data_IF_065731207018
#
_entry.id   IF_065731207018
#
_cell.length_a   1.000
_cell.length_b   1.000
_cell.length_c   1.000
_cell.angle_alpha   90.00
_cell.angle_beta   90.00
_cell.angle_gamma   90.00
#
_symmetry.space_group_name_H-M   'P 1'
#
loop_
_entity.id
_entity.type
_entity.pdbx_description
1 polymer ?
#
# COMPACT_ATOMS: atom_id res chain seq x y z
N UNK A 1 6.14 0.77 -28.87
CA UNK A 1 5.49 0.11 -30.48
C UNK A 1 5.19 1.20 -31.29
N UNK A 2 5.45 0.64 -32.55
CA UNK A 2 5.19 1.63 -34.07
C UNK A 2 3.65 1.72 -33.92
N UNK A 3 2.86 0.28 -33.81
CA UNK A 3 1.19 0.87 -33.80
C UNK A 3 0.63 0.97 -32.29
N UNK A 4 1.34 1.46 -31.36
CA UNK A 4 0.54 2.16 -30.10
C UNK A 4 0.55 3.84 -30.68
N UNK A 5 -0.62 3.92 -30.07
CA UNK A 5 -1.37 5.37 -30.88
C UNK A 5 -0.47 6.17 -29.57
N UNK A 6 0.30 6.78 -29.98
CA UNK A 6 1.30 8.12 -29.75
C UNK A 6 0.41 9.19 -29.43
N UNK A 7 -0.54 9.36 -30.01
CA UNK A 7 -1.52 11.21 -29.89
C UNK A 7 -3.00 10.46 -29.34
N UNK A 8 -3.19 9.52 -29.04
CA UNK A 8 -4.24 8.88 -27.74
C UNK A 8 -3.65 9.27 -26.66
N UNK A 9 -2.46 8.57 -26.34
CA UNK A 9 -2.52 8.90 -25.04
C UNK A 9 -1.58 10.01 -24.51
N UNK A 10 -2.27 10.44 -23.18
CA UNK A 10 -1.62 11.58 -22.44
C UNK A 10 -0.09 11.57 -22.08
N UNK A 11 0.41 10.08 -21.56
CA UNK A 11 1.78 10.03 -21.15
C UNK A 11 2.81 9.52 -22.03
N UNK A 12 2.07 9.53 -23.88
CA UNK A 12 3.20 8.37 -24.40
C UNK A 12 4.34 9.82 -24.54
N UNK A 13 5.51 9.54 -24.57
CA UNK A 13 6.94 10.67 -24.93
C UNK A 13 6.62 11.13 -26.47
N UNK A 14 6.22 10.69 -27.17
CA UNK A 14 5.84 11.28 -28.71
C UNK A 14 4.32 11.98 -29.06
N UNK A 15 4.08 12.03 -27.90
CA UNK A 15 2.86 12.75 -28.10
C UNK A 15 2.67 13.65 -28.95
N UNK A 16 3.03 14.86 -28.79
CA UNK A 16 3.59 15.69 -29.35
C UNK A 16 4.61 15.82 -30.71
N UNK A 17 5.13 14.49 -30.99
CA UNK A 17 5.92 14.39 -31.98
C UNK A 17 5.46 14.34 -33.18
N UNK A 18 5.62 15.69 -34.15
CA UNK A 18 4.60 15.93 -35.77
C UNK A 18 5.00 14.32 -36.62
N UNK A 19 6.30 14.05 -36.15
CA UNK A 19 6.64 12.84 -36.97
C UNK A 19 5.63 11.67 -37.09
N UNK A 20 5.28 11.48 -35.69
CA UNK A 20 4.36 10.81 -35.57
C UNK A 20 2.57 10.76 -35.67
N UNK A 21 2.36 12.10 -35.55
CA UNK A 21 0.66 12.65 -35.92
C UNK A 21 -0.01 12.54 -37.08
N UNK A 22 0.49 11.72 -37.99
CA UNK A 22 -0.49 11.33 -39.19
C UNK A 22 -0.32 9.60 -39.93
N UNK A 23 1.21 9.17 -38.94
CA UNK A 23 1.11 8.01 -39.45
C UNK A 23 -0.48 6.95 -39.18
N UNK A 24 -0.16 5.54 -40.39
CA UNK A 24 -1.05 5.24 -39.84
C UNK A 24 -0.62 3.91 -38.73
N UNK A 25 -1.49 2.96 -37.72
CA UNK A 25 -1.25 2.34 -36.66
C UNK A 25 -2.63 1.38 -36.51
N UNK A 26 -2.27 -0.07 -36.69
CA UNK A 26 -2.81 -0.73 -36.37
C UNK A 26 -2.75 -1.38 -34.82
N UNK A 27 -3.81 -0.49 -33.84
CA UNK A 27 -3.50 -1.17 -32.61
C UNK A 27 -4.20 -2.27 -32.23
N UNK A 28 -4.34 -3.73 -32.59
CA UNK A 28 -4.39 -5.21 -32.66
C UNK A 28 -3.33 -5.11 -32.89
N UNK A 29 -2.04 -4.68 -33.88
CA UNK A 29 -0.76 -5.96 -33.72
C UNK A 29 -0.14 -5.31 -32.47
N UNK A 30 -0.23 -4.06 -32.09
CA UNK A 30 0.01 -3.76 -30.56
C UNK A 30 -0.52 -4.64 -29.24
N UNK A 31 -1.75 -5.03 -29.58
CA UNK A 31 -2.24 -5.85 -28.21
C UNK A 31 -1.82 -7.21 -28.49
N UNK A 32 -1.93 -7.78 -29.73
CA UNK A 32 -1.08 -9.18 -30.06
C UNK A 32 0.19 -9.58 -29.21
N UNK A 33 1.36 -8.19 -29.72
CA UNK A 33 2.46 -8.01 -28.92
C UNK A 33 2.17 -7.72 -27.63
N UNK A 34 1.56 -7.33 -27.30
CA UNK A 34 1.43 -7.16 -25.46
C UNK A 34 1.04 -8.59 -24.77
N UNK A 35 -0.05 -8.82 -25.47
CA UNK A 35 -0.38 -9.99 -24.89
C UNK A 35 0.45 -11.21 -24.91
N UNK A 36 1.50 -11.29 -26.46
CA UNK A 36 2.12 -12.20 -26.05
C UNK A 36 3.54 -12.08 -25.02
N UNK A 37 3.97 -10.68 -25.04
CA UNK A 37 5.11 -10.27 -23.60
C UNK A 37 4.31 -10.90 -22.36
N UNK A 38 2.71 -10.66 -22.07
CA UNK A 38 2.44 -11.12 -20.89
C UNK A 38 2.50 -12.58 -20.88
N UNK A 39 2.10 -13.54 -22.24
CA UNK A 39 1.91 -14.84 -22.35
C UNK A 39 3.63 -15.42 -21.85
N UNK A 40 4.46 -14.77 -22.82
CA UNK A 40 5.77 -14.90 -21.98
C UNK A 40 6.24 -15.39 -20.66
N UNK A 41 6.07 -13.96 -20.53
CA UNK A 41 6.42 -13.71 -18.65
C UNK A 41 5.66 -15.14 -17.91
N UNK A 42 4.30 -15.30 -18.46
CA UNK A 42 3.53 -16.27 -17.42
C UNK A 42 3.88 -17.80 -17.81
N UNK A 43 5.01 -17.87 -18.62
CA UNK A 43 5.60 -19.22 -19.44
C UNK A 43 7.13 -19.38 -19.26
N UNK A 44 8.05 -18.86 -19.54
CA UNK A 44 9.06 -18.73 -19.43
C UNK A 44 10.10 -18.75 -17.77
N UNK A 45 9.45 -17.72 -17.25
CA UNK A 45 10.13 -17.30 -15.94
C UNK A 45 9.65 -18.28 -14.61
N UNK A 46 8.76 -19.20 -14.50
CA UNK A 46 8.18 -19.90 -13.44
C UNK A 46 7.16 -19.32 -12.69
N UNK A 47 7.11 -19.83 -11.87
CA UNK A 47 5.77 -19.49 -11.03
C UNK A 47 5.62 -17.75 -10.76
N UNK A 48 4.73 -17.11 -10.91
CA UNK A 48 4.53 -15.72 -10.84
C UNK A 48 3.82 -15.81 -9.32
N UNK A 49 3.88 -14.73 -8.45
CA UNK A 49 3.16 -14.48 -7.68
C UNK A 49 2.09 -13.10 -7.93
N UNK A 50 2.47 -12.00 -8.47
CA UNK A 50 1.41 -11.29 -9.24
C UNK A 50 1.81 -11.10 -10.28
N UNK A 51 0.89 -10.15 -11.10
CA UNK A 51 0.70 -9.64 -11.80
C UNK A 51 0.35 -7.84 -11.86
N UNK A 52 0.96 -7.14 -12.62
CA UNK A 52 0.61 -5.67 -12.23
C UNK A 52 0.92 -4.90 -13.64
N UNK A 53 0.01 -4.42 -13.54
CA UNK A 53 -0.91 -3.59 -15.21
C UNK A 53 -0.62 -2.30 -15.09
N UNK A 54 -0.43 -1.48 -15.95
CA UNK A 54 -0.73 -0.22 -15.80
C UNK A 54 -1.52 0.65 -16.85
N UNK A 55 -1.07 1.95 -16.93
CA UNK A 55 -1.67 3.18 -18.19
C UNK A 55 -3.33 2.43 -18.82
N UNK A 56 -4.32 2.29 -17.69
CA UNK A 56 -5.35 2.70 -18.40
C UNK A 56 -5.87 3.99 -17.95
N UNK A 57 -6.03 4.70 -19.10
CA UNK A 57 -6.90 6.26 -19.35
C UNK A 57 -7.80 6.34 -20.20
N UNK A 58 -8.07 7.51 -19.91
CA UNK A 58 -9.70 7.61 -20.70
C UNK A 58 -10.16 6.57 -21.56
N UNK A 59 -9.86 6.25 -22.88
CA UNK A 59 -10.71 5.26 -23.75
C UNK A 59 -10.04 3.81 -23.76
N UNK A 60 -8.88 4.01 -23.27
CA UNK A 60 -7.89 3.00 -23.22
C UNK A 60 -7.91 2.40 -21.58
N UNK A 61 -9.37 1.51 -21.87
CA UNK A 61 -9.67 0.75 -20.37
C UNK A 61 -10.27 -0.94 -20.64
N UNK A 62 -10.17 -1.37 -19.96
CA UNK A 62 -11.04 -2.79 -19.60
C UNK A 62 -10.72 -3.21 -21.42
N UNK A 63 -11.97 -4.28 -21.81
CA UNK A 63 -11.93 -4.43 -23.05
C UNK A 63 -11.49 -3.64 -24.15
N UNK A 64 -10.74 -2.33 -24.55
CA UNK A 64 -9.99 -1.59 -25.54
C UNK A 64 -8.62 -2.19 -25.28
N UNK A 65 -8.31 -3.17 -24.40
CA UNK A 65 -7.15 -4.01 -23.59
C UNK A 65 -7.07 -5.33 -24.37
N UNK A 66 -8.46 -5.57 -24.72
CA UNK A 66 -8.94 -7.10 -24.91
C UNK A 66 -8.75 -8.19 -23.41
N UNK A 67 -8.69 -7.03 -22.64
CA UNK A 67 -8.55 -7.38 -20.82
C UNK A 67 -9.22 -8.58 -20.46
N UNK A 68 -10.54 -9.19 -20.81
CA UNK A 68 -10.97 -10.37 -20.82
C UNK A 68 -10.31 -11.54 -21.47
N UNK A 69 -10.04 -11.34 -21.92
CA UNK A 69 -9.11 -12.90 -23.30
C UNK A 69 -7.27 -12.62 -22.54
N UNK A 70 -6.95 -11.19 -21.99
CA UNK A 70 -5.91 -11.46 -21.34
C UNK A 70 -5.56 -11.98 -19.85
N UNK A 71 -6.77 -11.58 -19.03
CA UNK A 71 -6.91 -12.31 -17.78
C UNK A 71 -7.23 -13.59 -17.61
N UNK A 72 -7.78 -14.43 -18.87
CA UNK A 72 -8.01 -15.53 -18.66
C UNK A 72 -7.17 -16.18 -18.97
N UNK A 73 -5.85 -15.53 -20.12
CA UNK A 73 -4.76 -16.37 -20.35
C UNK A 73 -3.78 -16.53 -19.18
N UNK A 74 -3.74 -15.10 -18.36
CA UNK A 74 -3.06 -15.36 -17.37
C UNK A 74 -2.91 -16.23 -16.48
N UNK A 75 -4.42 -16.37 -16.02
CA UNK A 75 -4.75 -17.51 -14.90
C UNK A 75 -5.00 -19.08 -15.39
N UNK A 76 -4.82 -19.13 -17.05
CA UNK A 76 -4.96 -19.94 -17.29
C UNK A 76 -3.58 -20.82 -17.28
N UNK A 77 -2.50 -19.84 -17.04
CA UNK A 77 -1.20 -19.96 -17.11
C UNK A 77 -0.30 -20.25 -15.67
N UNK A 78 -0.99 -19.23 -15.19
CA UNK A 78 -1.16 -18.87 -13.68
C UNK A 78 -2.11 -19.15 -12.61
N UNK A 79 -2.40 -20.03 -12.31
CA UNK A 79 -3.77 -19.86 -11.47
C UNK A 79 -3.79 -19.36 -10.87
N UNK A 80 -2.99 -19.65 -9.76
CA UNK A 80 -2.68 -18.82 -8.19
C UNK A 80 -2.65 -16.91 -8.55
N UNK A 81 -2.24 -16.54 -9.39
CA UNK A 81 -1.63 -15.81 -9.68
C UNK A 81 -2.37 -14.37 -9.11
N UNK A 82 -2.47 -13.20 -8.43
CA UNK A 82 -2.94 -12.13 -8.17
C UNK A 82 -2.64 -11.06 -8.92
N UNK A 83 -3.70 -10.35 -9.33
CA UNK A 83 -3.79 -9.21 -10.14
C UNK A 83 -4.35 -7.66 -10.05
N UNK A 84 -3.94 -6.60 -10.41
CA UNK A 84 -4.49 -5.36 -9.63
C UNK A 84 -5.69 -5.30 -10.30
N UNK A 85 -5.81 -3.80 -10.25
CA UNK A 85 -7.22 -3.53 -10.96
C UNK A 85 -7.21 -2.93 -12.17
N UNK A 86 -5.54 -2.41 -12.43
CA UNK A 86 -5.18 -1.54 -13.69
C UNK A 86 -5.50 -1.70 -14.97
N UNK A 87 -6.13 -2.57 -15.38
CA UNK A 87 -6.61 -3.13 -16.97
C UNK A 87 -7.62 -2.75 -16.59
N UNK A 88 -8.46 -2.27 -15.95
CA UNK A 88 -10.00 -1.72 -15.98
C UNK A 88 -9.85 0.00 -15.09
N UNK A 89 -9.31 0.24 -14.62
CA UNK A 89 -9.31 1.77 -13.97
C UNK A 89 -7.29 2.33 -14.05
N UNK A 90 -7.51 3.58 -14.40
CA UNK A 90 -6.23 4.17 -13.79
C UNK A 90 -5.89 3.93 -11.98
N UNK A 91 -4.67 4.64 -11.40
CA UNK A 91 -4.49 4.68 -9.97
C UNK A 91 -5.80 5.41 -9.34
N UNK A 92 -6.26 6.35 -9.92
CA UNK A 92 -7.20 7.42 -9.41
C UNK A 92 -8.79 6.91 -9.05
N UNK A 93 -8.76 5.49 -9.88
CA UNK A 93 -9.97 4.47 -9.81
C UNK A 93 -9.82 3.61 -8.71
N UNK A 94 -11.24 3.21 -8.21
CA UNK A 94 -11.07 1.65 -7.87
C UNK A 94 -11.92 0.29 -8.70
N UNK A 95 -12.64 1.10 -9.85
CA UNK A 95 -12.91 -0.02 -10.99
C UNK A 95 -14.12 -0.70 -10.42
N UNK A 96 -14.48 -1.58 -10.61
CA UNK A 96 -15.25 -2.51 -10.83
C UNK A 96 -15.71 -3.70 -9.25
N UNK A 97 -14.24 -3.89 -8.87
CA UNK A 97 -14.22 -4.48 -7.44
C UNK A 97 -14.81 -4.16 -6.38
N UNK A 98 -15.43 -3.16 -5.92
CA UNK A 98 -15.70 -2.28 -5.21
C UNK A 98 -17.76 -2.19 -4.99
N UNK A 99 -17.92 -2.46 -6.59
CA UNK A 99 -19.44 -2.85 -6.98
C UNK A 99 -20.10 -4.10 -6.49
N UNK A 100 -21.42 -4.14 -6.86
CA UNK A 100 -21.80 -5.90 -7.10
C UNK A 100 -22.14 -6.16 -8.33
N UNK A 101 -21.69 -5.59 -9.24
CA UNK A 101 -21.49 -6.35 -10.55
C UNK A 101 -19.66 -6.15 -11.35
N UNK A 102 -18.38 -6.98 -10.48
CA UNK A 102 -17.48 -6.79 -10.89
C UNK A 102 -17.25 -7.44 -12.14
N UNK A 103 -16.20 -6.67 -13.06
CA UNK A 103 -16.21 -7.01 -14.69
C UNK A 103 -14.90 -8.21 -14.46
N UNK A 104 -14.86 -9.02 -15.23
CA UNK A 104 -13.97 -10.49 -15.65
C UNK A 104 -12.64 -9.81 -15.58
N UNK A 105 -12.24 -8.65 -15.65
CA UNK A 105 -10.90 -8.24 -15.22
C UNK A 105 -10.51 -6.96 -14.25
N UNK A 106 -11.40 -7.32 -13.31
CA UNK A 106 -11.37 -5.92 -12.08
C UNK A 106 -10.29 -6.60 -11.58
N UNK A 107 -9.92 -7.47 -11.47
CA UNK A 107 -8.72 -7.63 -10.90
C UNK A 107 -8.84 -8.49 -9.44
N UNK A 108 -8.06 -8.64 -8.13
CA UNK A 108 -7.77 -9.07 -6.99
C UNK A 108 -8.16 -7.81 -5.97
N UNK A 109 -6.88 -6.91 -6.10
CA UNK A 109 -6.81 -5.70 -5.22
C UNK A 109 -7.23 -4.67 -6.29
N UNK A 110 -7.67 -3.53 -4.86
CA UNK A 110 -7.57 -2.18 -5.78
C UNK A 110 -5.97 -1.35 -5.42
N UNK A 111 -5.62 -0.81 -6.32
CA UNK A 111 -4.19 0.06 -6.31
C UNK A 111 -4.37 1.16 -6.47
N UNK A 112 -4.78 2.25 -5.22
CA UNK A 112 -4.85 3.71 -5.43
C UNK A 112 -3.20 4.18 -5.36
N UNK A 113 -2.97 5.37 -5.97
CA UNK A 113 -1.95 5.87 -5.87
C UNK A 113 -1.51 7.02 -5.94
N UNK A 114 -0.63 7.44 -4.52
CA UNK A 114 -0.11 8.66 -4.04
C UNK A 114 -1.14 8.75 -3.07
N UNK A 115 -2.24 7.88 -2.60
CA UNK A 115 -3.14 8.27 -1.50
C UNK A 115 -3.32 6.93 -0.81
N UNK A 116 -3.68 7.42 0.60
CA UNK A 116 -4.21 6.25 1.31
C UNK A 116 -5.23 6.24 1.93
N UNK A 117 -6.03 5.73 1.28
CA UNK A 117 -7.83 6.17 1.56
C UNK A 117 -8.20 6.37 3.24
N UNK A 118 -9.38 6.66 3.15
CA UNK A 118 -9.61 7.12 4.23
C UNK A 118 -9.99 6.12 5.62
N UNK A 119 -10.54 4.84 4.58
CA UNK A 119 -11.02 3.70 5.11
C UNK A 119 -10.88 3.07 4.45
N UNK A 120 -10.62 1.43 4.95
CA UNK A 120 -10.43 0.17 3.92
C UNK A 120 -11.10 0.05 2.92
N UNK A 121 -11.05 -0.66 1.75
CA UNK A 121 -12.21 -1.13 0.56
C UNK A 121 -13.01 -1.81 1.47
N UNK A 122 -14.44 -2.06 0.67
CA UNK A 122 -15.43 -2.92 1.29
C UNK A 122 -16.67 -3.31 -0.51
N UNK A 123 -16.39 -4.51 -0.56
CA UNK A 123 -17.80 -4.40 -1.59
C UNK A 123 -19.33 -4.46 -1.32
N UNK A 124 -20.21 -4.56 -1.93
CA UNK A 124 -21.51 -4.64 -1.86
C UNK A 124 -22.45 -5.43 -1.04
N UNK A 125 -21.29 -6.33 -0.29
CA UNK A 125 -21.65 -6.98 0.95
C UNK A 125 -21.29 -6.87 2.07
N UNK A 126 -20.14 -5.68 2.29
CA UNK A 126 -19.44 -5.45 3.40
C UNK A 126 -18.46 -6.13 3.71
N UNK A 127 -17.76 -7.06 2.90
CA UNK A 127 -16.88 -7.64 3.06
C UNK A 127 -15.49 -6.90 2.69
N UNK A 128 -14.51 -7.03 3.34
CA UNK A 128 -13.36 -5.92 2.91
C UNK A 128 -12.00 -6.29 1.97
N UNK A 129 -12.17 -5.84 0.61
CA UNK A 129 -11.35 -6.13 -0.21
C UNK A 129 -10.06 -5.86 0.01
N UNK A 130 -9.13 -6.56 -0.90
CA UNK A 130 -7.08 -6.34 -0.87
C UNK A 130 -7.04 -4.74 -1.27
N UNK A 131 -6.04 -4.25 -0.64
CA UNK A 131 -5.85 -2.95 -1.42
C UNK A 131 -4.13 -2.58 -1.27
N UNK A 132 -3.67 -2.04 -2.02
CA UNK A 132 -2.22 -1.82 -1.65
C UNK A 132 -1.69 -0.37 -2.57
N UNK A 133 -1.74 0.64 -1.74
CA UNK A 133 -1.23 2.01 -2.27
C UNK A 133 0.36 2.02 -2.81
N UNK A 134 0.39 2.05 -4.05
CA UNK A 134 1.68 2.95 -4.29
C UNK A 134 2.04 3.97 -4.56
N UNK A 135 3.37 4.25 -3.69
CA UNK A 135 4.09 5.66 -3.62
C UNK A 135 5.59 5.79 -3.61
N UNK A 136 5.94 6.80 -3.64
CA UNK A 136 7.37 6.67 -4.42
C UNK A 136 7.70 7.54 -3.09
N UNK A 137 9.14 7.30 -3.10
CA UNK A 137 10.15 7.52 -1.95
C UNK A 137 9.86 9.38 -1.85
N UNK A 138 10.34 9.89 -3.01
CA UNK A 138 10.38 11.22 -3.65
C UNK A 138 9.13 11.67 -4.26
N UNK A 139 9.33 12.36 -5.71
CA UNK A 139 8.13 13.42 -6.05
C UNK A 139 7.95 12.46 -7.70
N UNK A 140 8.92 11.84 -8.01
CA UNK A 140 9.11 11.02 -9.11
C UNK A 140 9.04 9.35 -9.02
N UNK A 141 8.58 8.44 -9.92
CA UNK A 141 8.30 7.31 -9.94
C UNK A 141 10.30 6.45 -10.32
N UNK A 142 10.38 7.32 -11.54
CA UNK A 142 11.47 7.00 -12.05
C UNK A 142 12.69 7.75 -11.33
N UNK A 143 14.18 7.56 -11.79
CA UNK A 143 15.28 8.56 -11.05
C UNK A 143 14.52 10.10 -11.75
N UNK A 144 14.73 10.69 -10.86
CA UNK A 144 15.41 12.19 -11.14
C UNK A 144 16.16 12.96 -10.56
N UNK A 145 17.15 13.08 -11.43
CA UNK A 145 18.82 13.55 -10.47
C UNK A 145 18.70 14.86 -10.03
N UNK A 146 17.35 15.79 -10.34
CA UNK A 146 17.08 17.13 -9.72
C UNK A 146 15.86 17.05 -8.42
N UNK A 147 15.23 15.74 -8.21
CA UNK A 147 14.29 15.34 -7.09
C UNK A 147 15.18 15.73 -6.30
N UNK A 148 15.48 16.69 -4.70
CA UNK A 148 15.72 16.11 -3.67
C UNK A 148 14.50 16.04 -2.68
N UNK A 149 13.33 15.70 -2.83
CA UNK A 149 12.29 15.65 -2.09
C UNK A 149 11.95 14.39 -1.46
N UNK A 150 13.18 13.89 -0.66
CA UNK A 150 12.36 12.71 0.11
C UNK A 150 11.90 12.61 0.91
N UNK A 151 10.61 11.82 0.61
CA UNK A 151 10.19 11.44 2.17
C UNK A 151 10.85 10.92 3.36
N UNK A 152 10.75 11.48 4.85
CA UNK A 152 11.13 11.03 5.83
C UNK A 152 11.19 9.57 6.11
N UNK A 153 11.77 9.08 6.41
CA UNK A 153 11.43 7.40 7.19
C UNK A 153 10.38 7.07 7.93
N UNK A 154 10.30 8.36 8.87
CA UNK A 154 9.00 7.85 10.49
C UNK A 154 7.56 8.44 9.21
N UNK A 155 7.91 9.17 8.36
CA UNK A 155 6.31 9.44 7.56
C UNK A 155 6.05 8.08 6.66
N UNK A 156 6.96 7.29 6.07
CA UNK A 156 6.80 6.14 5.46
C UNK A 156 6.82 5.19 6.06
N UNK A 157 7.15 4.92 7.38
CA UNK A 157 6.80 4.06 8.71
C UNK A 157 5.32 4.30 8.94
N UNK A 158 4.88 5.34 9.25
CA UNK A 158 3.59 6.04 9.60
C UNK A 158 2.87 5.89 8.83
N UNK A 159 3.24 5.71 7.25
CA UNK A 159 2.24 5.37 6.50
C UNK A 159 1.94 3.78 6.15
N UNK A 160 3.39 2.84 6.16
CA UNK A 160 2.91 1.81 6.41
C UNK A 160 1.63 0.92 7.29
N UNK A 161 2.32 1.87 8.54
CA UNK A 161 1.30 1.02 9.94
C UNK A 161 -0.20 1.79 9.24
N UNK A 162 -0.47 3.12 9.00
CA UNK A 162 -1.81 3.65 8.58
C UNK A 162 -2.36 2.73 7.23
N UNK A 163 -1.64 2.17 6.48
CA UNK A 163 -2.08 1.51 5.27
C UNK A 163 -2.47 -0.59 6.19
N UNK A 164 -1.72 -0.82 6.89
CA UNK A 164 -1.85 -2.40 7.42
C UNK A 164 -3.40 -1.72 8.37
N UNK A 165 -3.36 -0.78 9.45
CA UNK A 165 -4.52 -0.52 10.16
C UNK A 165 -6.07 -0.69 9.48
N UNK A 166 -6.05 -0.39 8.16
CA UNK A 166 -7.16 -0.13 7.30
C UNK A 166 -7.10 -1.30 6.14
N UNK A 167 -6.46 -2.54 7.03
CA UNK A 167 -6.45 -3.83 5.91
C UNK A 167 -5.93 -3.76 4.86
N UNK A 168 -5.08 -2.62 4.32
CA UNK A 168 -4.30 -2.74 3.46
C UNK A 168 -2.77 -2.75 3.44
N UNK A 169 -2.18 -3.15 1.86
CA UNK A 169 -0.44 -2.77 1.89
C UNK A 169 -0.02 -1.62 1.44
N UNK A 170 1.40 -1.60 1.61
CA UNK A 170 1.80 -0.63 1.19
C UNK A 170 2.89 -0.73 -0.41
N UNK A 171 2.85 -0.81 -1.68
CA UNK A 171 4.06 -0.87 -2.52
C UNK A 171 5.28 0.83 -2.61
N UNK A 172 6.10 0.38 -1.80
CA UNK A 172 6.86 1.42 -1.61
C UNK A 172 7.69 1.51 -2.84
N UNK A 173 7.92 2.80 -3.99
CA UNK A 173 8.80 2.87 -5.05
C UNK A 173 10.04 3.53 -4.74
N UNK A 174 11.19 3.02 -5.51
CA UNK A 174 12.65 3.23 -5.63
C UNK A 174 13.13 3.49 -7.03
N UNK A 175 13.38 4.56 -7.61
CA UNK A 175 13.93 5.20 -8.62
C UNK A 175 15.13 4.46 -9.20
N UNK A 176 15.50 3.87 -9.57
CA UNK A 176 17.01 3.69 -9.83
C UNK A 176 17.40 4.26 -11.04
N UNK A 177 18.94 4.70 -10.94
CA UNK A 177 19.57 5.22 -12.23
C UNK A 177 19.01 4.36 -13.47
N UNK A 178 20.29 4.93 -14.54
CA UNK A 178 20.22 4.42 -15.45
C UNK A 178 21.24 2.87 -15.64
N UNK A 179 22.10 2.72 -14.66
CA UNK A 179 22.77 1.74 -14.53
C UNK A 179 22.24 0.64 -13.47
N UNK A 180 21.18 1.12 -12.94
CA UNK A 180 20.33 0.17 -11.85
C UNK A 180 20.81 0.28 -10.55
N UNK A 181 21.59 1.63 -10.25
CA UNK A 181 21.50 1.54 -8.90
C UNK A 181 20.72 2.36 -8.15
N UNK A 182 20.67 2.31 -7.04
CA UNK A 182 19.30 3.02 -6.06
C UNK A 182 19.97 3.72 -5.45
N UNK A 183 19.40 5.45 -5.64
CA UNK A 183 20.09 6.87 -4.80
C UNK A 183 20.35 6.33 -3.49
N UNK A 184 21.61 6.94 -3.20
CA UNK A 184 21.78 6.76 -1.53
C UNK A 184 20.85 7.02 -0.72
N UNK A 185 19.97 8.48 -1.02
CA UNK A 185 18.95 8.76 -0.07
C UNK A 185 18.24 7.74 0.00
N UNK A 186 17.59 7.39 -1.18
CA UNK A 186 16.68 6.04 -1.28
C UNK A 186 17.14 5.03 0.05
N UNK A 187 18.61 4.75 0.17
CA UNK A 187 19.21 3.33 0.65
C UNK A 187 19.21 3.95 2.63
N UNK A 188 19.88 5.02 2.67
CA UNK A 188 19.62 5.73 3.67
C UNK A 188 17.79 5.47 4.62
N UNK A 189 17.20 5.78 3.63
CA UNK A 189 15.91 5.70 4.01
C UNK A 189 15.29 4.37 4.66
N UNK A 190 15.39 3.52 3.40
CA UNK A 190 15.40 1.94 3.86
C UNK A 190 15.88 1.35 4.68
N UNK A 191 17.26 1.51 4.83
CA UNK A 191 17.62 1.46 6.14
C UNK A 191 17.11 1.46 7.78
N UNK A 192 16.60 2.55 7.27
CA UNK A 192 15.81 3.23 8.94
C UNK A 192 14.64 2.59 8.70
N UNK A 193 13.95 2.16 8.07
CA UNK A 193 12.40 1.65 7.72
C UNK A 193 13.53 -0.31 7.84
N UNK A 194 14.34 -0.44 7.40
CA UNK A 194 14.60 -1.70 8.02
C UNK A 194 14.80 -2.08 9.16
N UNK A 195 15.88 -1.27 10.06
CA UNK A 195 16.05 -1.19 11.10
C UNK A 195 14.54 -1.24 12.13
N UNK A 196 13.56 -0.55 11.69
CA UNK A 196 12.00 -0.33 12.87
C UNK A 196 11.67 -1.62 12.39
N UNK A 197 11.70 -2.23 11.27
CA UNK A 197 10.79 -3.70 11.19
C UNK A 197 11.38 -4.80 11.51
N UNK A 198 12.94 -4.16 12.13
CA UNK A 198 13.73 -5.56 13.23
C UNK A 198 13.19 -6.26 14.07
N UNK A 199 12.72 -4.33 14.55
CA UNK A 199 11.84 -4.35 15.87
C UNK A 199 10.39 -4.79 16.03
N UNK A 200 9.81 -4.62 14.94
CA UNK A 200 8.37 -4.14 15.01
C UNK A 200 7.24 -5.17 13.79
N UNK A 201 8.21 -5.61 13.04
CA UNK A 201 7.67 -6.50 12.05
C UNK A 201 6.47 -7.32 12.56
N UNK A 202 6.32 -8.19 13.92
CA UNK A 202 4.76 -8.54 14.19
C UNK A 202 4.14 -8.04 13.67
N UNK A 203 4.18 -6.63 14.42
CA UNK A 203 2.82 -5.79 14.17
C UNK A 203 2.21 -5.30 12.63
N UNK A 204 3.25 -6.01 12.29
CA UNK A 204 3.17 -5.32 10.16
C UNK A 204 2.59 -6.61 9.65
N UNK A 205 3.35 -7.90 9.48
CA UNK A 205 3.21 -9.22 8.98
C UNK A 205 1.99 -10.16 9.57
N UNK A 206 0.95 -10.11 8.99
CA UNK A 206 -0.10 -11.03 9.46
C UNK A 206 -1.13 -10.26 10.08
N UNK A 207 -0.54 -8.84 9.70
CA UNK A 207 -1.76 -8.09 11.06
C UNK A 207 -2.77 -7.42 10.02
N UNK A 208 -3.75 -6.44 10.42
CA UNK A 208 -4.81 -5.82 9.79
C UNK A 208 -5.90 -4.60 10.45
N UNK A 209 -6.34 -4.43 10.11
CA UNK A 209 -7.31 -3.61 11.60
C UNK A 209 -8.19 -4.26 12.37
N UNK A 210 -8.48 -3.30 13.04
CA UNK A 210 -9.66 -4.14 14.03
C UNK A 210 -11.08 -2.63 14.31
N UNK A 211 -11.66 -3.32 15.09
CA UNK A 211 -13.16 -2.48 14.67
C UNK A 211 -12.96 -0.93 16.47
N UNK A 212 -11.79 -1.43 16.83
CA UNK A 212 -11.38 -0.64 18.04
C UNK A 212 -11.08 1.01 17.38
N UNK A 213 -11.98 2.26 18.05
CA UNK A 213 -11.57 3.53 17.91
C UNK A 213 -10.51 3.76 17.73
N UNK A 214 -10.00 4.53 16.74
CA UNK A 214 -8.75 5.18 16.10
C UNK A 214 -8.72 5.67 17.43
N UNK A 215 -7.24 5.56 17.82
CA UNK A 215 -6.36 6.83 18.71
C UNK A 215 -5.89 7.71 17.76
N UNK A 216 -6.29 8.80 18.95
CA UNK A 216 -5.69 10.33 18.14
C UNK A 216 -4.40 10.29 18.33
N UNK A 217 -3.57 9.74 19.09
CA UNK A 217 -2.04 9.94 18.76
C UNK A 217 -1.39 8.73 17.81
N UNK A 218 -1.98 8.00 17.20
CA UNK A 218 -1.54 6.97 16.71
C UNK A 218 -2.00 6.11 15.86
N UNK A 219 -2.27 4.68 16.17
CA UNK A 219 -2.64 3.46 14.63
C UNK A 219 -2.93 2.30 15.82
N UNK A 220 -3.95 1.42 15.50
CA UNK A 220 -4.09 -0.10 16.00
C UNK A 220 -4.03 -0.72 15.10
N UNK A 221 -2.98 -1.86 15.14
CA UNK A 221 -3.25 -2.95 13.91
C UNK A 221 -3.27 -4.38 15.07
N UNK A 222 -3.78 -5.44 14.28
CA UNK A 222 -4.27 -6.61 15.04
C UNK A 222 -3.67 -8.05 14.17
N UNK A 223 -3.18 -9.01 15.66
CA UNK A 223 -3.07 -10.32 14.85
C UNK A 223 -3.55 -11.33 16.09
N UNK A 224 -4.75 -12.01 15.04
CA UNK A 224 -5.83 -12.43 16.28
C UNK A 224 -6.13 -11.73 17.53
N UNK A 225 -5.88 -12.48 18.62
CA UNK A 225 -5.89 -11.54 19.57
C UNK A 225 -5.16 -10.25 20.33
N UNK A 226 -4.43 -10.71 19.64
CA UNK A 226 -2.63 -9.49 20.05
C UNK A 226 -3.01 -7.78 19.55
N UNK A 227 -2.98 -7.08 20.40
CA UNK A 227 -3.68 -6.07 19.25
C UNK A 227 -1.99 -4.60 19.54
N UNK A 228 -1.57 -4.04 18.35
CA UNK A 228 -0.64 -3.54 18.74
C UNK A 228 -1.07 -1.53 18.62
N UNK A 229 -0.49 -1.27 19.18
CA UNK A 229 -0.69 0.20 19.50
C UNK A 229 0.87 0.96 19.27
N UNK A 230 0.42 1.47 17.73
CA UNK A 230 1.91 2.33 17.41
C UNK A 230 1.16 3.58 17.97
N UNK A 231 2.44 4.36 18.56
CA UNK A 231 2.54 5.38 19.31
C UNK A 231 3.18 6.31 18.74
N UNK A 232 2.56 7.49 17.59
CA UNK A 232 3.36 9.03 16.77
C UNK A 232 3.38 9.42 17.73
N UNK A 233 2.87 10.31 18.41
CA UNK A 233 2.62 11.20 19.53
C UNK A 233 2.67 10.86 20.68
N UNK A 234 3.51 11.27 21.81
CA UNK A 234 3.19 11.47 22.83
C UNK A 234 2.29 12.37 23.62
N UNK A 235 1.37 11.71 24.82
CA UNK A 235 0.40 12.36 25.22
C UNK A 235 0.84 13.56 26.51
N UNK A 236 0.80 14.47 26.84
CA UNK A 236 0.52 14.87 28.73
C UNK A 236 0.02 13.86 29.49
N UNK A 237 0.57 12.89 29.83
CA UNK A 237 -0.15 12.09 31.36
C UNK A 237 -0.18 10.69 30.45
N UNK A 238 -0.96 10.01 30.71
CA UNK A 238 -0.95 8.67 30.41
C UNK A 238 -1.40 8.56 28.61
N UNK A 239 -0.79 7.93 27.84
CA UNK A 239 -1.76 7.18 26.63
C UNK A 239 -2.82 6.13 26.86
N UNK A 240 -3.37 7.31 26.44
CA UNK A 240 -5.30 6.60 26.70
C UNK A 240 -5.00 4.95 25.16
N UNK A 241 -5.24 3.90 25.55
CA UNK A 241 -5.91 2.62 24.96
C UNK A 241 -7.59 2.69 25.00
N UNK A 242 -7.99 3.18 24.05
CA UNK A 242 -9.48 3.16 24.13
C UNK A 242 -10.05 2.24 23.53
N UNK A 243 -11.35 1.87 24.08
CA UNK A 243 -11.60 0.50 23.63
C UNK A 243 -11.98 -0.39 24.08
N UNK A 244 -10.44 -0.40 25.48
CA UNK A 244 -10.56 -1.76 25.74
C UNK A 244 -10.54 -1.35 27.17
N UNK A 245 -11.16 -2.80 27.99
CA UNK A 245 -11.00 -2.10 29.82
C UNK A 245 -10.10 -3.10 30.34
N UNK A 246 -9.36 -2.86 31.57
CA UNK A 246 -8.26 -3.32 32.19
C UNK A 246 -8.38 -5.07 31.99
N UNK A 247 -9.62 -5.13 32.33
CA UNK A 247 -10.00 -7.12 32.80
C UNK A 247 -9.92 -7.86 31.45
N UNK A 248 -9.71 -6.98 30.37
CA UNK A 248 -9.61 -7.94 28.94
C UNK A 248 -7.91 -7.88 28.65
N UNK A 249 -7.30 -6.90 29.44
CA UNK A 249 -5.83 -6.96 29.21
C UNK A 249 -4.93 -8.23 29.62
N UNK A 250 -4.50 -9.05 28.99
CA UNK A 250 -3.53 -10.36 29.96
C UNK A 250 -2.45 -9.56 30.30
N UNK A 251 -1.75 -9.00 29.49
CA UNK A 251 -0.38 -8.08 29.28
C UNK A 251 -0.52 -7.37 28.42
N UNK A 252 0.79 -5.79 28.91
CA UNK A 252 1.15 -5.19 28.05
C UNK A 252 2.63 -4.93 27.97
N UNK A 253 3.17 -4.74 26.53
CA UNK A 253 4.53 -4.69 26.81
C UNK A 253 5.06 -3.87 25.24
N UNK A 254 6.07 -3.21 25.74
CA UNK A 254 6.92 -2.40 24.75
C UNK A 254 7.55 -3.82 23.36
N UNK A 255 7.41 -4.00 22.67
CA UNK A 255 7.09 -4.37 21.13
C UNK A 255 8.97 -4.85 20.90
N UNK A 256 9.71 -3.62 21.15
CA UNK A 256 11.13 -3.46 20.57
C UNK A 256 11.76 -4.15 21.33
N UNK A 257 11.81 -4.17 23.06
CA UNK A 257 12.86 -4.73 24.03
C UNK A 257 12.08 -5.73 24.88
N UNK A 258 10.30 -6.02 24.60
CA UNK A 258 9.72 -6.86 25.81
C UNK A 258 9.68 -6.54 27.29
N UNK A 259 9.87 -4.83 26.98
CA UNK A 259 9.71 -4.30 28.47
C UNK A 259 8.14 -4.18 28.78
N UNK A 260 7.58 -4.86 29.94
CA UNK A 260 6.18 -4.96 30.94
C UNK A 260 5.66 -3.31 30.79
N UNK A 261 5.23 -3.29 30.34
CA UNK A 261 3.72 -1.71 30.56
C UNK A 261 3.05 -2.09 31.80
N UNK A 262 3.27 -1.22 32.72
CA UNK A 262 2.00 -1.20 33.43
C UNK A 262 1.45 -0.47 33.54
N UNK A 263 -0.27 -0.66 33.84
CA UNK A 263 -1.12 0.58 33.37
C UNK A 263 -1.30 1.78 34.83
N UNK A 264 -1.65 2.78 34.44
CA UNK A 264 -1.35 4.09 35.22
C UNK A 264 -2.63 3.33 36.10
N UNK A 265 -2.40 3.66 37.59
CA UNK A 265 -3.51 4.06 39.13
C UNK A 265 -3.13 5.08 39.25
N UNK A 266 -4.07 6.13 38.58
CA UNK A 266 -4.20 7.19 38.94
C UNK A 266 -6.02 7.51 38.92
N UNK A 267 -6.19 8.88 39.52
CA UNK A 267 -7.85 9.29 39.66
C UNK A 267 -8.66 9.56 38.27
N UNK A 268 -8.10 9.44 37.32
CA UNK A 268 -8.77 9.92 36.21
C UNK A 268 -8.98 8.11 35.49
N UNK A 269 -8.40 7.25 35.71
CA UNK A 269 -8.50 5.77 35.43
C UNK A 269 -10.46 5.52 35.87
N UNK A 270 -10.66 6.01 37.31
CA UNK A 270 -11.86 5.74 37.63
C UNK A 270 -12.83 6.23 36.83
N UNK A 271 -12.41 7.31 36.39
CA UNK A 271 -13.69 8.41 35.37
C UNK A 271 -13.81 7.18 33.91
N UNK A 272 -12.99 6.52 33.34
CA UNK A 272 -13.00 6.15 32.23
C UNK A 272 -13.21 4.76 31.78
N UNK A 273 -13.63 3.72 32.61
CA UNK A 273 -13.64 2.20 32.44
C UNK A 273 -13.29 1.30 31.10
N UNK A 274 -13.69 2.02 30.38
CA UNK A 274 -13.51 1.49 29.06
C UNK A 274 -12.13 1.92 28.23
N UNK A 275 -10.89 2.54 29.18
CA UNK A 275 -9.64 3.15 28.42
C UNK A 275 -8.78 2.49 29.34
N UNK A 276 -7.99 2.20 29.21
CA UNK A 276 -6.55 2.20 29.68
C UNK A 276 -5.83 2.42 29.26
N UNK A 277 -4.63 3.31 30.50
CA UNK A 277 -4.09 4.23 30.57
C UNK A 277 -2.50 3.66 30.63
N UNK A 278 -1.72 4.34 29.44
CA UNK A 278 -0.19 3.50 30.03
C UNK A 278 0.86 4.41 30.20
N UNK A 279 1.85 4.24 30.70
CA UNK A 279 2.81 5.25 30.42
C UNK A 279 4.27 4.53 29.22
N UNK A 280 5.00 5.11 28.62
CA UNK A 280 5.98 4.72 27.59
C UNK A 280 7.43 4.84 28.79
N UNK A 281 6.88 6.04 28.50
CA UNK A 281 8.67 6.62 29.31
C UNK A 281 8.02 7.90 30.47
N UNK A 282 8.76 7.88 31.26
CA UNK A 282 8.93 9.16 31.83
C UNK A 282 9.32 10.30 31.51
N UNK A 283 10.01 10.59 30.77
CA UNK A 283 10.33 11.86 29.66
C UNK A 283 9.20 12.49 28.71
N UNK A 284 9.46 13.43 28.60
CA UNK A 284 8.19 14.12 26.89
C UNK A 284 8.53 13.36 25.76
N UNK A 285 9.39 12.79 25.66
CA UNK A 285 9.52 12.29 24.29
C UNK A 285 9.28 10.95 24.60
N UNK A 286 9.08 10.24 23.11
CA UNK A 286 8.89 8.95 22.97
C UNK A 286 10.03 8.39 23.17
N UNK A 287 10.34 6.68 23.09
CA UNK A 287 11.84 6.16 23.19
C UNK A 287 12.00 6.33 21.81
N UNK A 288 11.38 5.89 20.67
CA UNK A 288 11.71 5.89 19.40
C UNK A 288 10.81 6.95 18.68
N UNK A 289 10.91 7.06 17.23
CA UNK A 289 9.86 7.93 16.56
C UNK A 289 8.51 7.35 16.57
N UNK A 290 8.04 6.07 16.48
CA UNK A 290 7.01 5.19 16.70
C UNK A 290 7.38 4.11 17.35
N UNK A 291 6.75 4.17 18.74
CA UNK A 291 6.69 3.03 19.92
C UNK A 291 5.41 1.92 19.55
N UNK A 292 5.36 1.00 19.58
CA UNK A 292 4.34 0.28 19.32
C UNK A 292 4.15 -0.85 20.62
#
# INVERSE_FOLDING_TARGET
HPDYPAYGDRQHPMRNNIAYKDKPYNFDNYLDYMHGQVRELCTNYGKLDMMWFDFSYDDLTGEAWRASELVRMVRSLQPDIIIDNRLETSGEGFGSLVTDQPSDFCGDFVSPEQIIPQTGFKDSRGRNICWEACITMNDNWGYCAKDKNFKPAEMIIKKLVECVSKNGNMLLNVGPDARGNIPAESVEILEKIGAWMQKNSDSIYGCGGCDLPKPENGRITRNGKTLYYHIMENSIGGIPLQGISLDEVESIRLISDGTEIKPLKNWIVENYPDVVFVQVSNTVKLPDDIDT
#
